data_IF_653477762485
#
_entry.id   IF_653477762485
#
_cell.length_a   1.000
_cell.length_b   1.000
_cell.length_c   1.000
_cell.angle_alpha   90.00
_cell.angle_beta   90.00
_cell.angle_gamma   90.00
#
_symmetry.space_group_name_H-M   'P 1'
#
loop_
_entity.id
_entity.type
_entity.pdbx_description
1 polymer ?
#
# COMPACT_ATOMS: atom_id res chain seq x y z
N UNK A 1 24.53 -15.79 12.44
CA UNK A 1 23.67 -14.77 12.62
C UNK A 1 22.37 -15.03 12.42
N UNK A 2 21.27 -15.15 13.55
CA UNK A 2 20.08 -15.60 13.18
C UNK A 2 19.09 -14.55 13.13
N UNK A 3 19.35 -13.49 13.60
CA UNK A 3 18.81 -11.95 13.53
C UNK A 3 19.07 -10.89 12.81
N UNK A 4 18.06 -10.94 12.07
CA UNK A 4 17.86 -9.25 11.24
C UNK A 4 16.90 -9.47 10.47
N UNK A 5 16.66 -8.50 9.78
CA UNK A 5 15.51 -8.21 8.90
C UNK A 5 15.79 -9.14 7.00
N UNK A 6 16.96 -9.37 6.96
CA UNK A 6 17.67 -10.55 5.73
C UNK A 6 18.42 -11.27 6.06
N UNK A 7 18.11 -11.89 7.42
CA UNK A 7 19.06 -12.79 7.83
C UNK A 7 18.44 -14.76 7.15
N UNK A 8 17.05 -14.59 6.78
CA UNK A 8 15.92 -15.96 5.80
C UNK A 8 16.32 -14.90 4.52
N UNK A 9 16.41 -14.02 3.68
CA UNK A 9 16.34 -13.77 2.64
C UNK A 9 17.11 -14.17 1.34
N UNK A 10 16.48 -14.79 0.14
CA UNK A 10 17.43 -15.30 -0.47
C UNK A 10 17.38 -14.35 -1.91
N UNK A 11 18.15 -13.95 -2.58
CA UNK A 11 18.43 -13.36 -3.85
C UNK A 11 18.88 -14.21 -4.86
N UNK A 12 17.85 -14.53 -5.89
CA UNK A 12 18.72 -15.12 -7.25
C UNK A 12 17.48 -16.02 -8.07
N UNK A 13 17.55 -16.29 -9.22
CA UNK A 13 16.95 -17.32 -9.97
C UNK A 13 16.74 -18.39 -9.71
N UNK A 14 17.28 -19.77 -10.43
CA UNK A 14 17.05 -20.79 -10.21
C UNK A 14 17.27 -21.23 -9.10
N UNK A 15 18.08 -20.54 -8.07
CA UNK A 15 18.29 -21.40 -6.47
C UNK A 15 17.16 -20.73 -6.02
N UNK A 16 16.03 -19.96 -6.51
CA UNK A 16 14.73 -19.72 -5.25
C UNK A 16 13.77 -21.18 -5.83
N UNK A 17 14.04 -21.62 -6.77
CA UNK A 17 13.01 -22.40 -7.36
C UNK A 17 13.85 -23.67 -6.36
N UNK A 18 15.03 -24.26 -6.34
CA UNK A 18 15.71 -25.09 -5.93
C UNK A 18 15.74 -24.97 -4.58
N UNK A 19 15.25 -24.31 -4.05
CA UNK A 19 15.08 -23.60 -2.97
C UNK A 19 13.57 -24.36 -2.34
N UNK A 20 12.32 -23.71 -2.96
CA UNK A 20 10.87 -24.63 -2.36
C UNK A 20 11.68 -26.01 -2.23
N UNK A 21 12.53 -26.54 -3.31
CA UNK A 21 12.08 -28.04 -3.13
C UNK A 21 13.33 -28.42 -2.18
N UNK A 22 14.17 -27.45 -2.19
CA UNK A 22 15.24 -28.49 -0.69
C UNK A 22 15.60 -26.94 0.20
N UNK A 23 14.90 -26.57 1.23
CA UNK A 23 14.76 -25.62 1.79
C UNK A 23 16.29 -26.08 2.86
N UNK A 24 16.50 -27.01 3.30
CA UNK A 24 17.71 -27.76 5.02
C UNK A 24 18.45 -27.09 3.81
N UNK A 25 18.90 -27.34 2.47
CA UNK A 25 20.28 -27.12 1.98
C UNK A 25 20.69 -25.78 1.63
N UNK A 26 20.20 -25.18 2.08
CA UNK A 26 20.36 -23.31 2.06
C UNK A 26 20.00 -22.70 3.63
N UNK A 27 19.39 -23.20 4.22
CA UNK A 27 18.82 -22.93 5.26
C UNK A 27 19.28 -23.54 6.72
N UNK A 28 20.02 -22.70 7.42
CA UNK A 28 20.50 -23.92 8.66
C UNK A 28 19.36 -24.33 9.63
N UNK A 29 18.23 -23.46 9.97
CA UNK A 29 16.95 -23.97 10.42
C UNK A 29 15.92 -23.14 9.99
N UNK A 30 14.86 -23.51 10.45
CA UNK A 30 13.53 -23.28 9.84
C UNK A 30 13.42 -21.40 10.37
N UNK A 31 13.08 -20.24 9.55
CA UNK A 31 12.52 -19.05 10.20
C UNK A 31 11.51 -18.90 11.33
N UNK A 32 10.79 -19.77 11.25
CA UNK A 32 9.97 -19.19 12.42
C UNK A 32 9.90 -19.55 13.17
N UNK A 33 11.56 -20.31 13.69
CA UNK A 33 11.60 -20.82 15.23
C UNK A 33 12.60 -19.91 15.78
N UNK A 34 12.84 -18.66 15.10
CA UNK A 34 13.53 -17.70 15.08
C UNK A 34 12.51 -16.45 15.36
N UNK A 35 11.11 -16.29 14.89
CA UNK A 35 10.33 -15.07 14.71
C UNK A 35 10.62 -14.62 13.61
N UNK A 36 11.37 -14.88 12.82
CA UNK A 36 11.52 -14.31 11.27
C UNK A 36 10.75 -15.12 10.49
N UNK A 37 10.80 -14.88 9.04
CA UNK A 37 10.14 -15.40 7.63
C UNK A 37 10.95 -15.58 6.57
N UNK A 38 11.02 -16.89 5.49
CA UNK A 38 11.20 -16.62 4.76
C UNK A 38 11.19 -15.46 3.70
N UNK A 39 11.47 -15.03 2.88
CA UNK A 39 11.73 -13.85 1.83
C UNK A 39 12.85 -14.15 0.69
N UNK A 40 11.81 -14.48 -0.39
CA UNK A 40 12.57 -14.52 -1.63
C UNK A 40 12.37 -13.21 -2.48
N UNK A 41 13.93 -12.33 -3.03
CA UNK A 41 13.89 -11.35 -3.61
C UNK A 41 14.05 -11.91 -5.17
N UNK A 42 12.91 -10.90 -5.67
CA UNK A 42 12.77 -11.14 -7.19
C UNK A 42 14.26 -10.41 -8.28
N UNK A 43 14.77 -10.60 -9.14
CA UNK A 43 15.76 -10.28 -9.81
C UNK A 43 15.03 -10.56 -11.30
N UNK A 44 15.60 -9.82 -12.38
CA UNK A 44 15.87 -9.93 -13.83
C UNK A 44 15.41 -10.88 -14.15
N UNK A 45 16.24 -11.96 -14.29
CA UNK A 45 16.04 -13.16 -14.72
C UNK A 45 15.19 -14.33 -13.72
N UNK A 46 14.85 -14.17 -12.62
CA UNK A 46 14.33 -14.70 -12.01
C UNK A 46 12.13 -14.53 -11.78
N UNK A 47 12.04 -13.60 -12.97
CA UNK A 47 10.52 -12.89 -12.64
C UNK A 47 9.49 -13.90 -13.24
N UNK A 48 9.66 -15.03 -13.93
CA UNK A 48 8.63 -16.14 -14.30
C UNK A 48 8.20 -16.96 -12.53
N UNK A 49 9.37 -17.22 -12.51
CA UNK A 49 9.31 -18.33 -11.25
C UNK A 49 9.48 -17.89 -10.07
N UNK A 50 9.49 -16.67 -9.13
CA UNK A 50 9.53 -15.65 -7.99
C UNK A 50 8.00 -15.34 -8.83
N UNK A 51 7.05 -14.47 -9.59
CA UNK A 51 6.19 -14.57 -9.64
C UNK A 51 5.09 -15.55 -9.50
N UNK A 52 5.67 -16.64 -10.36
CA UNK A 52 4.46 -17.89 -9.84
C UNK A 52 4.42 -18.30 -8.78
N UNK A 53 5.92 -18.03 -7.68
CA UNK A 53 5.50 -18.49 -6.52
C UNK A 53 4.64 -17.83 -5.37
N UNK A 54 5.24 -16.08 -6.06
CA UNK A 54 4.41 -15.23 -4.87
C UNK A 54 2.50 -15.32 -5.52
N UNK A 55 2.23 -15.74 -6.80
CA UNK A 55 0.90 -15.35 -6.99
C UNK A 55 0.48 -16.74 -6.62
N UNK A 56 1.30 -18.11 -6.46
CA UNK A 56 0.62 -18.92 -6.10
C UNK A 56 0.28 -18.77 -4.37
N UNK A 57 1.50 -17.85 -3.67
CA UNK A 57 0.71 -16.97 -2.27
C UNK A 57 -0.33 -16.54 -2.35
N UNK A 58 -0.71 -15.79 -3.50
CA UNK A 58 -1.99 -15.10 -3.70
C UNK A 58 -3.41 -16.37 -4.34
N UNK A 59 -2.98 -17.56 -4.14
CA UNK A 59 -4.04 -18.35 -3.97
C UNK A 59 -4.50 -18.46 -6.32
N UNK A 60 -3.33 -17.92 -7.05
CA UNK A 60 -3.32 -17.50 -8.38
C UNK A 60 -2.98 -18.74 -8.69
N UNK A 61 -3.94 -19.74 -9.32
CA UNK A 61 -2.89 -21.21 -10.40
C UNK A 61 -3.39 -20.46 -11.86
N UNK A 62 -4.22 -19.96 -12.21
CA UNK A 62 -4.52 -19.92 -13.82
C UNK A 62 -3.23 -18.95 -14.29
N UNK A 63 -2.63 -20.09 -15.58
CA UNK A 63 -1.56 -19.66 -16.11
C UNK A 63 -1.39 -18.05 -16.78
N UNK A 64 -3.10 -17.73 -17.51
CA UNK A 64 -3.13 -16.96 -18.25
C UNK A 64 -3.42 -15.05 -17.52
N UNK A 65 -3.68 -15.67 -16.03
CA UNK A 65 -3.90 -14.44 -14.73
C UNK A 65 -2.07 -14.23 -14.40
N UNK A 66 -1.46 -15.39 -13.99
CA UNK A 66 0.41 -15.00 -13.85
C UNK A 66 0.69 -14.80 -15.01
N UNK A 67 0.68 -15.03 -16.49
CA UNK A 67 0.81 -14.02 -17.82
C UNK A 67 0.70 -12.45 -17.29
N UNK A 68 -0.51 -12.38 -17.35
CA UNK A 68 -0.84 -10.66 -17.16
C UNK A 68 0.16 -10.15 -15.76
N UNK A 69 0.05 -10.47 -14.77
CA UNK A 69 0.53 -10.15 -13.83
C UNK A 69 2.04 -9.89 -14.18
N UNK A 70 2.80 -10.97 -14.92
CA UNK A 70 4.15 -10.89 -15.31
C UNK A 70 4.30 -9.41 -16.09
N UNK A 71 3.05 -9.46 -17.32
CA UNK A 71 3.27 -8.20 -18.20
C UNK A 71 3.26 -7.12 -17.27
N UNK A 72 2.25 -6.73 -16.74
CA UNK A 72 1.89 -5.81 -16.00
C UNK A 72 3.50 -5.06 -15.03
N UNK A 73 3.74 -6.22 -14.38
CA UNK A 73 5.22 -6.47 -13.17
C UNK A 73 6.52 -5.42 -14.22
N UNK A 74 6.66 -6.59 -15.53
CA UNK A 74 7.89 -5.71 -16.53
C UNK A 74 7.62 -4.87 -16.95
N UNK A 75 6.04 -3.79 -17.08
CA UNK A 75 6.14 -2.52 -17.97
C UNK A 75 6.33 -1.70 -16.68
N UNK A 76 5.99 -1.95 -15.05
CA UNK A 76 6.46 -1.05 -14.11
C UNK A 76 7.71 -0.82 -14.38
N UNK A 77 8.35 -2.09 -14.18
CA UNK A 77 10.31 -2.22 -13.98
C UNK A 77 10.84 -1.46 -14.71
N UNK A 78 10.02 -1.13 -15.94
CA UNK A 78 10.82 -0.20 -17.14
C UNK A 78 10.58 0.73 -16.64
N UNK A 79 9.43 1.52 -16.24
CA UNK A 79 9.11 2.66 -15.77
C UNK A 79 9.94 2.88 -14.23
N UNK A 80 10.91 2.01 -13.95
CA UNK A 80 11.74 2.56 -13.13
C UNK A 80 11.21 1.85 -11.32
N UNK A 81 10.17 0.84 -11.66
CA UNK A 81 9.56 0.48 -9.99
C UNK A 81 10.65 -0.77 -9.77
N UNK A 82 10.45 -1.30 -8.98
CA UNK A 82 11.52 -1.87 -7.92
C UNK A 82 10.25 -2.88 -6.94
N UNK A 83 9.56 -3.82 -7.40
CA UNK A 83 8.71 -4.39 -5.60
C UNK A 83 9.86 -5.31 -5.10
N UNK A 84 10.73 -5.83 -5.26
CA UNK A 84 11.91 -5.96 -4.25
C UNK A 84 11.78 -5.63 -2.73
N UNK A 85 11.10 -5.92 -1.67
CA UNK A 85 10.72 -5.17 -0.80
C UNK A 85 10.00 -3.99 -1.03
N UNK A 86 8.97 -4.28 -1.76
CA UNK A 86 7.89 -3.71 -1.70
C UNK A 86 6.37 -4.24 -2.05
N UNK A 87 6.53 -5.00 -1.26
CA UNK A 87 5.22 -6.28 -1.12
C UNK A 87 4.21 -5.23 -1.06
N UNK A 88 4.26 -4.34 -0.16
CA UNK A 88 2.35 -4.23 -0.44
C UNK A 88 2.03 -3.61 -1.64
N UNK A 89 2.75 -2.81 -2.49
CA UNK A 89 2.52 -2.46 -4.03
C UNK A 89 2.56 -3.86 -5.00
N UNK A 90 3.13 -4.88 -4.91
CA UNK A 90 2.95 -5.65 -5.51
C UNK A 90 1.41 -6.44 -5.38
N UNK A 91 1.24 -6.44 -4.11
CA UNK A 91 0.05 -7.16 -3.55
C UNK A 91 -1.14 -6.07 -4.42
N UNK A 92 -1.05 -4.73 -4.81
CA UNK A 92 -1.69 -4.20 -5.22
C UNK A 92 -1.67 -4.16 -6.57
N UNK A 93 -0.94 -4.68 -7.12
CA UNK A 93 -0.21 -4.64 -8.98
C UNK A 93 -1.26 -6.20 -9.30
N UNK A 94 -1.07 -7.32 -8.25
CA UNK A 94 -1.68 -8.56 -8.57
C UNK A 94 -3.16 -8.23 -8.40
N UNK A 95 -3.61 -7.54 -7.59
CA UNK A 95 -5.19 -7.27 -7.32
C UNK A 95 -5.81 -6.64 -8.77
N UNK A 96 -4.58 -5.85 -8.96
CA UNK A 96 -5.29 -4.63 -10.48
C UNK A 96 -5.22 -5.79 -11.97
N UNK A 97 -4.03 -6.75 -11.79
CA UNK A 97 -4.44 -7.56 -12.55
C UNK A 97 -5.10 -8.69 -13.03
N UNK A 98 -5.72 -9.35 -11.66
CA UNK A 98 -7.32 -10.15 -11.69
C UNK A 98 -8.10 -9.10 -11.09
N UNK A 99 -8.27 -7.82 -11.71
CA UNK A 99 -9.69 -7.19 -11.69
C UNK A 99 -10.26 -7.21 -9.91
N UNK A 100 -9.56 -7.80 -9.43
CA UNK A 100 -9.94 -7.63 -8.28
C UNK A 100 -10.32 -6.14 -6.72
N UNK A 101 -9.05 -5.80 -7.57
CA UNK A 101 -8.68 -4.12 -6.72
C UNK A 101 -9.96 -3.33 -6.80
N UNK A 102 -10.69 -2.63 -5.98
CA UNK A 102 -11.20 -1.89 -5.76
C UNK A 102 -10.57 -0.62 -4.80
N UNK A 103 -10.51 0.83 -5.62
CA UNK A 103 -10.28 2.12 -5.15
C UNK A 103 -11.08 2.34 -4.39
N UNK A 104 -10.55 2.75 -2.92
CA UNK A 104 -11.13 3.60 -2.17
C UNK A 104 -11.48 4.60 -1.84
N UNK A 105 -10.55 5.33 -2.93
CA UNK A 105 -10.56 6.81 -3.39
C UNK A 105 -9.82 7.38 -4.79
N UNK A 106 -10.86 8.09 -5.83
CA UNK A 106 -9.23 8.55 -6.68
C UNK A 106 -8.84 9.49 -6.23
N UNK A 107 -7.46 9.93 -6.72
CA UNK A 107 -7.15 11.10 -6.98
C UNK A 107 -7.69 12.12 -8.09
N UNK A 108 -7.96 13.21 -7.63
CA UNK A 108 -8.61 14.54 -8.66
C UNK A 108 -7.21 15.34 -8.39
N UNK A 109 -6.74 16.30 -7.49
CA UNK A 109 -5.83 16.89 -7.53
C UNK A 109 -5.03 16.81 -6.04
N UNK A 110 -3.91 16.80 -6.56
CA UNK A 110 -2.96 17.53 -5.15
C UNK A 110 -2.01 18.88 -5.80
N UNK A 111 -1.33 19.59 -4.58
CA UNK A 111 -0.72 20.48 -4.36
C UNK A 111 0.28 20.60 -3.39
N UNK A 112 1.11 20.92 -3.46
CA UNK A 112 2.22 21.07 -2.34
C UNK A 112 2.64 22.55 -3.01
N UNK A 113 2.89 23.45 -1.48
CA UNK A 113 3.84 25.12 -1.33
C UNK A 113 4.42 24.40 -0.30
N UNK A 114 5.70 24.93 -0.80
CA UNK A 114 7.07 25.47 0.26
C UNK A 114 6.98 26.61 0.22
N UNK A 115 7.22 27.27 1.21
CA UNK A 115 7.45 28.31 1.63
C UNK A 115 8.86 28.49 2.72
N UNK A 116 10.25 29.15 2.37
CA UNK A 116 11.12 29.78 3.17
C UNK A 116 11.21 30.86 3.58
N UNK A 117 11.61 31.24 4.90
CA UNK A 117 11.89 32.11 5.11
C UNK A 117 13.51 32.84 5.43
N UNK A 118 13.89 33.32 4.61
CA UNK A 118 15.40 33.54 4.91
C UNK A 118 15.79 34.33 5.70
N UNK A 119 16.81 33.68 6.62
CA UNK A 119 17.62 34.68 7.36
C UNK A 119 18.61 35.08 7.04
N UNK A 120 19.38 36.25 7.24
CA UNK A 120 20.72 36.33 6.61
C UNK A 120 22.09 35.50 7.68
N UNK A 121 23.38 34.78 7.06
CA UNK A 121 24.03 34.25 7.81
C UNK A 121 24.72 35.47 8.74
N UNK A 122 24.05 35.39 10.09
CA UNK A 122 24.69 36.12 10.81
C UNK A 122 25.17 35.97 12.41
N UNK A 123 26.22 36.45 12.96
CA UNK A 123 26.99 35.97 14.27
C UNK A 123 25.73 36.30 15.35
N UNK A 124 25.65 34.94 16.19
CA UNK A 124 25.08 34.53 17.66
C UNK A 124 25.01 35.83 18.08
N UNK A 125 23.95 36.95 18.71
CA UNK A 125 23.89 37.49 20.13
C UNK A 125 22.63 37.14 20.55
N UNK A 126 22.82 37.09 22.22
CA UNK A 126 21.80 36.34 22.66
C UNK A 126 20.36 37.49 23.54
N UNK A 127 20.04 38.52 22.40
CA UNK A 127 19.10 39.06 22.39
C UNK A 127 18.88 39.50 21.20
N UNK A 128 18.15 38.88 20.59
CA UNK A 128 16.61 39.48 19.67
C UNK A 128 15.70 38.34 19.65
N UNK A 129 14.40 38.95 20.44
CA UNK A 129 13.51 38.65 20.17
C UNK A 129 12.81 39.06 18.79
N UNK A 130 13.18 38.52 17.69
CA UNK A 130 12.17 39.11 16.67
C UNK A 130 12.25 38.07 15.18
N UNK A 131 11.46 37.83 14.83
CA UNK A 131 10.88 36.30 14.15
C UNK A 131 11.64 36.33 12.88
N UNK A 132 12.55 37.86 12.53
CA UNK A 132 13.26 37.47 11.20
C UNK A 132 14.63 37.06 11.04
N UNK A 133 14.90 36.00 12.32
CA UNK A 133 15.92 35.15 12.43
C UNK A 133 16.39 33.19 11.96
N UNK A 134 14.68 33.17 12.00
CA UNK A 134 14.53 32.04 12.18
C UNK A 134 14.34 31.46 10.24
N UNK A 135 15.46 30.41 10.22
CA UNK A 135 15.43 30.12 8.81
C UNK A 135 13.94 28.55 9.18
N UNK A 136 12.80 28.97 8.85
CA UNK A 136 11.40 28.35 9.06
C UNK A 136 10.84 27.78 7.61
N UNK A 137 11.06 26.53 7.50
CA UNK A 137 10.53 26.04 6.01
C UNK A 137 9.13 25.62 6.42
N UNK A 138 8.27 26.15 5.76
CA UNK A 138 6.93 25.94 6.26
C UNK A 138 6.64 25.25 4.74
N UNK A 139 5.50 23.95 4.96
CA UNK A 139 4.86 23.32 3.79
C UNK A 139 3.75 23.40 3.95
N UNK A 140 3.17 23.19 3.35
CA UNK A 140 1.40 23.20 3.40
C UNK A 140 0.92 22.32 1.64
N UNK A 141 -0.32 20.93 2.07
CA UNK A 141 -0.25 20.45 0.47
C UNK A 141 -1.89 20.43 1.09
N UNK A 142 -2.20 20.75 -0.58
CA UNK A 142 -3.72 20.14 -1.03
C UNK A 142 -3.61 19.07 -1.62
N UNK A 143 -4.88 18.47 -1.02
CA UNK A 143 -5.79 17.09 -2.04
C UNK A 143 -7.21 16.91 -2.20
N UNK A 144 -7.30 16.60 -3.20
CA UNK A 144 -9.24 16.72 -3.57
C UNK A 144 -9.01 15.59 -3.99
N UNK A 145 -9.80 14.54 -3.59
CA UNK A 145 -10.24 13.25 -3.65
C UNK A 145 -11.43 13.02 -4.16
N UNK A 146 -11.80 12.23 -5.03
CA UNK A 146 -13.44 11.11 -5.20
C UNK A 146 -13.53 10.09 -4.96
N UNK A 147 -14.83 9.94 -4.00
CA UNK A 147 -14.94 8.62 -3.50
C UNK A 147 -16.06 7.59 -4.42
N UNK A 148 -16.14 6.64 -4.20
CA UNK A 148 -16.76 5.72 -5.15
C UNK A 148 -18.16 5.98 -5.12
N UNK A 149 -19.20 6.52 -3.71
CA UNK A 149 -20.37 7.28 -3.69
C UNK A 149 -20.66 8.81 -4.27
N UNK A 150 -19.19 8.80 -5.03
CA UNK A 150 -19.34 9.93 -5.89
C UNK A 150 -19.40 11.52 -4.85
N UNK A 151 -18.98 11.43 -4.02
CA UNK A 151 -18.74 12.31 -3.22
C UNK A 151 -17.25 13.19 -3.46
N UNK A 152 -17.45 14.17 -3.45
CA UNK A 152 -15.73 15.12 -3.22
C UNK A 152 -15.38 15.44 -2.09
N UNK A 153 -14.01 15.44 -2.41
CA UNK A 153 -13.22 15.59 -1.20
C UNK A 153 -11.98 16.55 -0.75
N UNK A 154 -12.49 17.63 0.01
CA UNK A 154 -11.28 18.69 -0.18
C UNK A 154 -10.40 18.78 0.67
N UNK A 155 -9.28 18.91 1.39
CA UNK A 155 -8.53 19.08 2.23
C UNK A 155 -7.14 19.32 2.10
N UNK A 156 -6.56 20.33 2.97
CA UNK A 156 -5.56 21.03 3.39
C UNK A 156 -4.70 20.62 4.70
N UNK A 157 -3.52 20.54 4.67
CA UNK A 157 -2.98 20.36 5.91
C UNK A 157 -1.37 20.88 6.35
N UNK A 158 -1.25 20.85 7.09
CA UNK A 158 0.70 21.45 7.19
C UNK A 158 1.45 20.33 7.41
N UNK A 159 2.73 20.58 7.05
CA UNK A 159 3.51 19.07 8.03
C UNK A 159 4.96 20.16 8.07
N UNK A 160 5.94 19.01 8.71
CA UNK A 160 7.27 19.35 8.56
C UNK A 160 7.49 18.63 7.37
N UNK A 161 7.85 19.49 5.93
CA UNK A 161 8.49 19.25 4.65
C UNK A 161 7.29 18.96 3.88
N UNK A 162 7.31 18.30 3.13
CA UNK A 162 6.66 18.59 1.80
C UNK A 162 5.84 17.57 1.58
N UNK A 163 6.68 16.51 1.97
CA UNK A 163 5.87 14.86 1.98
C UNK A 163 4.92 14.31 3.24
N UNK A 164 5.21 15.32 4.59
CA UNK A 164 4.30 15.14 5.69
C UNK A 164 3.72 15.97 5.36
N UNK A 165 3.56 17.22 4.93
CA UNK A 165 2.42 17.92 4.75
C UNK A 165 1.11 17.08 3.82
N UNK A 166 1.42 16.72 2.78
CA UNK A 166 0.85 15.69 1.31
C UNK A 166 0.24 14.34 2.19
N UNK A 167 0.98 13.94 3.39
CA UNK A 167 0.53 12.02 4.11
C UNK A 167 -0.56 13.39 4.84
N UNK A 168 -0.44 13.94 5.66
CA UNK A 168 -1.45 14.95 6.58
C UNK A 168 -3.03 15.54 6.07
N UNK A 169 -2.35 15.99 4.69
CA UNK A 169 -4.02 16.38 4.08
C UNK A 169 -4.32 14.85 3.19
N UNK A 170 -3.84 14.33 2.95
CA UNK A 170 -4.47 12.53 2.32
C UNK A 170 -5.37 12.18 3.65
N UNK A 171 -4.74 12.11 4.97
CA UNK A 171 -5.23 11.13 6.40
C UNK A 171 -6.31 11.85 6.66
N UNK A 172 -6.75 13.28 6.75
CA UNK A 172 -7.58 14.23 7.01
C UNK A 172 -8.29 14.02 6.31
N UNK A 173 -8.62 14.00 4.60
CA UNK A 173 -9.70 13.84 4.35
C UNK A 173 -10.35 12.22 3.91
N UNK A 174 -9.31 11.10 4.54
CA UNK A 174 -9.56 9.69 4.72
C UNK A 174 -10.15 9.18 6.29
N UNK A 175 -9.33 9.91 7.28
CA UNK A 175 -9.42 9.13 8.23
C UNK A 175 -10.71 9.32 8.86
N UNK A 176 -11.49 10.57 8.49
CA UNK A 176 -13.68 10.35 8.96
C UNK A 176 -14.56 9.37 8.37
N UNK A 177 -13.70 8.87 7.41
CA UNK A 177 -14.38 7.87 6.46
C UNK A 177 -13.97 6.62 6.61
N UNK A 178 -12.95 6.20 6.91
CA UNK A 178 -12.13 4.83 7.37
C UNK A 178 -10.94 5.32 8.56
N UNK A 179 -11.73 5.06 9.50
CA UNK A 179 -10.84 5.75 10.80
C UNK A 179 -9.95 4.58 11.41
N UNK A 180 -10.09 3.52 10.81
CA UNK A 180 -8.66 2.08 10.81
C UNK A 180 -7.31 2.92 10.39
N UNK A 181 -7.27 3.96 9.27
CA UNK A 181 -6.23 4.28 8.75
C UNK A 181 -5.36 5.50 9.83
N UNK A 182 -5.79 5.34 11.33
CA UNK A 182 -4.94 5.96 12.51
C UNK A 182 -3.90 5.13 12.97
N UNK A 183 -4.50 3.59 12.83
CA UNK A 183 -3.50 2.34 13.67
C UNK A 183 -2.10 2.45 11.92
N UNK A 184 -2.76 3.00 10.84
CA UNK A 184 -1.49 3.28 9.91
C UNK A 184 -0.11 3.82 10.17
N UNK A 185 0.97 4.09 10.21
CA UNK A 185 2.22 4.87 10.42
C UNK A 185 3.05 4.39 9.70
N UNK A 186 3.73 5.82 9.13
CA UNK A 186 4.96 5.93 8.70
C UNK A 186 6.14 5.84 9.19
N UNK A 187 7.17 4.56 8.56
CA UNK A 187 8.11 4.24 10.05
C UNK A 187 10.47 4.08 8.94
N UNK A 188 9.27 4.69 7.81
CA UNK A 188 11.13 4.87 7.02
C UNK A 188 10.71 5.30 5.22
N UNK A 189 11.31 5.67 5.29
CA UNK A 189 11.17 6.88 3.48
C UNK A 189 12.67 6.62 3.19
N UNK A 190 12.36 6.20 2.03
CA UNK A 190 13.75 6.01 1.07
C UNK A 190 13.44 6.65 -0.47
N UNK A 191 14.32 7.65 -0.78
CA UNK A 191 14.69 7.78 -2.24
C UNK A 191 15.70 7.46 -2.76
N UNK A 192 15.37 6.90 -3.88
CA UNK A 192 16.17 6.81 -4.99
C UNK A 192 16.25 7.52 -6.83
N UNK A 193 17.22 7.48 -7.49
CA UNK A 193 17.58 8.33 -8.51
C UNK A 193 17.92 6.96 -9.46
N UNK A 194 16.59 6.77 -10.48
CA UNK A 194 16.86 5.57 -11.30
C UNK A 194 16.94 6.11 -12.68
N UNK A 195 18.36 5.12 -13.39
CA UNK A 195 18.23 5.58 -14.71
C UNK A 195 17.41 4.63 -15.38
N UNK A 196 16.30 5.07 -16.36
CA UNK A 196 14.85 4.45 -17.45
C UNK A 196 15.88 3.70 -18.40
N UNK A 197 15.10 3.08 -18.84
CA UNK A 197 15.76 2.30 -20.18
C UNK A 197 15.71 3.51 -21.64
N UNK A 198 16.70 3.39 -22.33
CA UNK A 198 16.95 4.38 -23.54
C UNK A 198 15.63 4.66 -24.15
N UNK A 199 14.91 3.15 -24.45
CA UNK A 199 13.70 2.96 -25.68
C UNK A 199 12.54 3.71 -24.33
N UNK A 200 12.21 3.58 -23.45
CA UNK A 200 10.77 4.08 -22.65
C UNK A 200 11.48 5.18 -22.73
N UNK A 201 12.18 6.38 -22.51
CA UNK A 201 12.77 7.80 -21.97
C UNK A 201 11.82 8.07 -23.26
N UNK A 202 11.85 7.89 -24.83
CA UNK A 202 11.70 8.36 -25.76
C UNK A 202 9.93 8.35 -26.29
N UNK A 203 9.52 6.99 -25.64
CA UNK A 203 7.90 6.98 -25.66
C UNK A 203 6.88 7.59 -25.00
N UNK A 204 7.18 8.03 -23.87
CA UNK A 204 6.15 8.94 -23.22
C UNK A 204 6.13 10.15 -23.48
N UNK A 205 5.15 11.07 -23.86
CA UNK A 205 4.83 12.18 -23.65
C UNK A 205 4.50 12.87 -22.31
N UNK A 206 4.67 12.66 -21.89
CA UNK A 206 4.78 12.96 -20.00
C UNK A 206 5.55 13.07 -19.09
N UNK A 207 6.91 12.49 -20.17
CA UNK A 207 8.04 12.20 -20.16
C UNK A 207 9.34 12.79 -20.54
N UNK A 208 9.09 13.73 -20.91
CA UNK A 208 10.06 14.55 -21.83
C UNK A 208 11.54 15.00 -21.06
N UNK A 209 12.17 14.22 -20.60
CA UNK A 209 13.01 14.15 -19.81
C UNK A 209 14.54 14.22 -20.56
N UNK A 210 14.47 15.77 -20.94
CA UNK A 210 15.96 16.18 -21.90
C UNK A 210 16.88 16.03 -20.84
N UNK A 211 18.35 15.15 -21.20
CA UNK A 211 19.26 15.18 -20.75
C UNK A 211 19.63 14.00 -20.40
N UNK A 212 19.09 13.28 -19.63
CA UNK A 212 19.29 11.90 -18.69
C UNK A 212 18.35 11.30 -18.06
N UNK A 213 17.40 10.44 -19.12
CA UNK A 213 16.53 9.93 -18.76
C UNK A 213 16.41 8.74 -17.66
N UNK A 214 15.97 9.69 -16.34
CA UNK A 214 16.15 9.31 -14.85
C UNK A 214 14.73 9.53 -14.15
N UNK A 215 14.05 8.93 -13.41
CA UNK A 215 12.88 8.94 -12.48
C UNK A 215 13.65 8.89 -11.23
N UNK A 216 12.23 9.34 -10.02
CA UNK A 216 12.83 9.32 -8.99
C UNK A 216 11.48 8.02 -8.44
N UNK A 217 12.26 6.79 -7.80
CA UNK A 217 11.92 5.74 -6.73
C UNK A 217 11.84 6.44 -5.83
N UNK A 218 10.63 6.35 -5.22
CA UNK A 218 10.33 6.67 -3.34
C UNK A 218 9.96 5.32 -2.93
N UNK A 219 10.44 4.37 -1.83
CA UNK A 219 9.87 3.35 -0.88
C UNK A 219 9.27 4.03 0.49
N UNK A 220 8.34 3.56 0.88
CA UNK A 220 7.83 3.64 1.82
C UNK A 220 7.36 2.58 2.90
N UNK A 221 8.06 2.85 4.39
CA UNK A 221 7.70 1.16 5.13
C UNK A 221 6.63 2.03 6.10
N UNK A 222 5.70 1.69 6.13
CA UNK A 222 4.71 1.82 6.86
C UNK A 222 4.68 0.38 7.81
N UNK A 223 3.69 0.48 9.32
CA UNK A 223 3.59 -0.59 10.68
C UNK A 223 2.20 -0.07 10.48
N UNK A 224 1.62 -1.18 10.54
CA UNK A 224 0.30 -0.72 10.94
C UNK A 224 0.09 -1.94 12.76
N UNK A 225 -0.84 -0.63 13.52
CA UNK A 225 -0.24 -1.48 14.82
C UNK A 225 -1.46 -2.11 14.95
N UNK A 226 -2.52 -2.79 14.65
CA UNK A 226 -3.74 -3.19 14.83
C UNK A 226 -2.74 -4.56 14.45
N UNK A 227 -2.44 -5.05 13.41
CA UNK A 227 -1.42 -6.16 12.76
C UNK A 227 -0.02 -6.13 13.53
N UNK A 228 0.21 -5.68 13.80
CA UNK A 228 1.81 -5.08 14.49
C UNK A 228 2.83 -5.41 13.10
N UNK A 229 2.12 -5.95 12.06
CA UNK A 229 2.89 -6.25 10.55
C UNK A 229 3.31 -4.50 10.18
N UNK A 230 4.20 -4.88 9.66
CA UNK A 230 5.26 -4.03 8.64
C UNK A 230 5.12 -4.30 7.42
N UNK A 231 4.69 -2.93 6.23
CA UNK A 231 5.21 -3.59 5.05
C UNK A 231 5.77 -2.28 4.30
N UNK A 232 5.87 -2.29 2.96
CA UNK A 232 6.85 -1.44 2.16
C UNK A 232 6.26 -1.13 0.44
N UNK A 233 5.62 -0.08 0.65
CA UNK A 233 5.23 0.19 -0.48
C UNK A 233 6.14 1.19 -1.41
N UNK A 234 5.90 1.24 -2.90
CA UNK A 234 7.10 1.78 -3.79
C UNK A 234 6.20 2.90 -5.11
N UNK A 235 6.61 3.79 -5.13
CA UNK A 235 5.91 5.18 -6.02
C UNK A 235 7.13 5.45 -7.09
N UNK A 236 6.65 5.66 -8.85
CA UNK A 236 7.92 6.40 -9.00
C UNK A 236 7.18 6.80 -10.02
N UNK A 237 8.04 8.57 -10.47
CA UNK A 237 7.76 9.53 -10.71
C UNK A 237 8.80 10.43 -11.59
N UNK A 238 8.60 11.19 -12.60
CA UNK A 238 9.68 12.35 -12.73
C UNK A 238 9.68 13.22 -11.53
N UNK A 239 9.30 13.83 -10.47
CA UNK A 239 9.46 14.45 -9.84
C UNK A 239 9.17 13.73 -7.70
N UNK A 240 9.82 13.87 -7.00
CA UNK A 240 9.63 13.79 -5.85
C UNK A 240 8.59 13.32 -5.00
N UNK A 241 7.75 14.68 -5.26
CA UNK A 241 6.28 14.94 -5.19
C UNK A 241 5.58 13.65 -5.52
N UNK A 242 5.09 13.29 -7.10
CA UNK A 242 4.18 12.38 -7.70
C UNK A 242 4.94 11.11 -7.05
N UNK A 243 6.49 10.44 -7.27
CA UNK A 243 6.35 9.41 -6.86
C UNK A 243 6.12 9.44 -5.12
N UNK A 244 5.94 10.48 -4.48
CA UNK A 244 6.20 10.12 -2.66
C UNK A 244 4.73 10.19 -2.83
N UNK A 245 3.69 10.62 -3.55
CA UNK A 245 1.97 10.71 -3.70
C UNK A 245 1.94 9.30 -3.60
N UNK A 246 2.55 8.45 -5.26
CA UNK A 246 2.24 7.15 -5.15
C UNK A 246 2.27 6.38 -4.53
N UNK A 247 3.73 6.17 -3.63
CA UNK A 247 3.86 5.43 -2.32
C UNK A 247 3.16 5.35 -1.45
N UNK A 248 2.16 6.72 -0.43
CA UNK A 248 1.60 6.79 -0.09
C UNK A 248 0.53 6.59 -0.11
N UNK A 249 -0.18 6.37 -1.28
CA UNK A 249 -1.59 6.12 -1.94
C UNK A 249 -1.85 4.39 -1.77
N UNK A 250 -0.64 3.90 -2.64
CA UNK A 250 -0.75 2.49 -2.44
C UNK A 250 -0.05 1.89 -0.58
N UNK A 251 0.15 2.64 0.28
CA UNK A 251 0.32 2.19 1.44
C UNK A 251 -0.75 2.66 2.25
N UNK A 252 -1.80 2.71 1.58
CA UNK A 252 -3.31 3.46 2.34
C UNK A 252 -4.23 2.34 1.71
N UNK A 253 -4.30 2.33 0.35
CA UNK A 253 -4.92 1.18 -0.14
C UNK A 253 -5.03 -0.06 -0.03
N UNK A 254 -3.22 -0.50 0.30
CA UNK A 254 -3.31 -1.71 1.14
C UNK A 254 -4.31 -1.77 2.37
N UNK A 255 -3.66 -0.91 3.20
CA UNK A 255 -4.23 -1.48 4.60
C UNK A 255 -5.63 -1.36 4.31
N UNK A 256 -6.32 -0.43 3.21
CA UNK A 256 -7.79 -0.98 3.20
C UNK A 256 -8.54 -2.09 2.71
N UNK A 257 -7.65 -2.55 1.82
CA UNK A 257 -8.03 -3.43 0.94
C UNK A 257 -7.60 -4.64 1.68
N UNK A 258 -6.81 -4.55 3.16
CA UNK A 258 -6.68 -5.54 3.70
C UNK A 258 -7.56 -5.51 4.98
N UNK A 259 -7.55 -4.93 5.35
CA UNK A 259 -8.90 -4.52 6.27
C UNK A 259 -10.29 -5.04 6.07
N UNK A 260 -10.43 -4.63 4.74
CA UNK A 260 -12.14 -5.45 3.81
C UNK A 260 -12.10 -6.94 3.94
N UNK A 261 -10.51 -7.15 3.08
CA UNK A 261 -10.74 -9.07 3.21
C UNK A 261 -10.76 -9.27 4.55
N UNK A 262 -10.42 -9.06 5.54
CA UNK A 262 -10.68 -9.26 6.88
C UNK A 262 -11.92 -9.21 7.32
N UNK A 263 -12.46 -8.40 6.96
CA UNK A 263 -13.95 -8.26 7.75
C UNK A 263 -15.02 -9.01 6.53
N UNK A 264 -14.69 -9.21 5.09
CA UNK A 264 -15.27 -10.45 4.69
C UNK A 264 -15.30 -11.76 5.01
N UNK A 265 -14.01 -11.81 5.66
CA UNK A 265 -13.71 -13.52 6.18
C UNK A 265 -14.49 -13.48 7.31
N UNK A 266 -14.25 -12.77 8.46
CA UNK A 266 -15.26 -12.55 9.76
C UNK A 266 -16.87 -12.67 9.77
N UNK A 267 -17.27 -12.10 8.81
CA UNK A 267 -18.86 -11.78 8.12
C UNK A 267 -19.67 -13.22 7.79
N UNK A 268 -18.47 -14.26 7.55
CA UNK A 268 -18.76 -15.10 6.62
C UNK A 268 -18.68 -16.43 7.74
N UNK A 269 -17.97 -16.16 8.73
CA UNK A 269 -17.55 -16.90 10.28
C UNK A 269 -19.01 -16.92 11.18
N UNK A 270 -19.50 -16.34 11.47
CA UNK A 270 -20.69 -16.63 11.90
C UNK A 270 -21.53 -17.47 11.61
N UNK A 271 -21.96 -18.46 12.63
CA UNK A 271 -22.37 -19.05 12.20
C UNK A 271 -24.12 -18.51 12.31
N UNK A 272 -24.83 -18.80 11.67
CA UNK A 272 -26.59 -18.03 10.90
C UNK A 272 -26.94 -19.19 12.31
N UNK A 273 -27.70 -18.66 13.63
CA UNK A 273 -28.05 -19.89 14.80
C UNK A 273 -29.67 -19.34 13.72
N UNK A 274 -29.87 -20.49 12.95
CA UNK A 274 -30.96 -20.73 12.91
C UNK A 274 -31.50 -22.01 14.21
N UNK A 275 -32.76 -21.36 15.20
CA UNK A 275 -33.36 -21.74 16.05
C UNK A 275 -34.28 -21.01 16.60
N UNK A 276 -35.65 -20.97 16.13
CA UNK A 276 -36.74 -21.27 16.96
C UNK A 276 -37.70 -21.67 16.62
N UNK A 277 -38.12 -23.05 16.43
CA UNK A 277 -39.15 -23.90 16.14
C UNK A 277 -40.20 -23.09 17.15
N UNK A 278 -41.59 -22.82 16.09
CA UNK A 278 -42.81 -22.55 17.05
C UNK A 278 -43.87 -23.76 16.23
N UNK A 279 -43.67 -24.75 16.44
CA UNK A 279 -44.68 -25.99 16.67
C UNK A 279 -45.39 -25.70 17.38
N UNK A 280 -46.51 -24.63 18.11
CA UNK A 280 -47.42 -25.25 18.83
C UNK A 280 -49.05 -24.22 18.25
N UNK A 281 -49.43 -25.29 17.65
CA UNK A 281 -50.96 -24.38 16.99
C UNK A 281 -51.79 -24.91 18.32
N UNK A 282 -52.94 -23.62 18.76
CA UNK A 282 -53.92 -24.12 19.94
C UNK A 282 -54.78 -24.27 18.78
N UNK A 283 -55.64 -25.81 19.91
CA UNK A 283 -57.10 -26.26 19.13
C UNK A 283 -58.11 -25.83 19.43
N UNK A 284 -59.15 -25.31 18.27
CA UNK A 284 -59.86 -25.37 17.88
C UNK A 284 -61.24 -25.58 18.67
N UNK A 285 -61.70 -25.13 19.59
CA UNK A 285 -63.34 -25.71 20.52
C UNK A 285 -64.36 -25.50 19.46
N UNK A 286 -64.70 -26.37 18.84
CA UNK A 286 -66.48 -26.52 18.29
C UNK A 286 -67.50 -25.68 18.72
N UNK A 287 -68.20 -24.87 18.98
CA UNK A 287 -69.79 -24.40 19.20
C UNK A 287 -70.62 -25.14 18.39
N UNK A 288 -71.39 -25.81 18.86
CA UNK A 288 -72.65 -26.51 18.38
C UNK A 288 -73.95 -25.60 18.56
N UNK A 289 -74.88 -25.47 17.05
CA UNK A 289 -75.97 -24.95 17.04
C UNK A 289 -76.55 -25.10 17.74
N UNK A 290 -77.68 -23.95 18.10
CA UNK A 290 -78.78 -24.12 18.66
C UNK A 290 -79.59 -23.25 18.62
N UNK A 291 -80.94 -23.13 18.06
CA UNK A 291 -81.96 -22.35 17.16
C UNK A 291 -82.67 -21.26 18.82
N UNK A 292 -83.44 -20.18 18.38
CA UNK A 292 -84.40 -19.30 18.88
C UNK A 292 -84.53 -18.52 19.85
N UNK A 293 -84.91 -17.07 19.66
CA UNK A 293 -85.94 -16.51 19.43
C UNK A 293 -86.31 -15.24 19.01
#
# INVERSE_FOLDING_TARGET
PFVGRSAFAHKGGMHAHAMQLAPTSYEHIDPALTGNSRRVLVSELSGRSNIAALTEEYGISDPQVTKNVLDMIVQQENLGYQYEGAEASFALVVQKAMRTFRPHFKRIRYQVEVSGYGGAHGQYTKQAVDASHMEYEHSEATVKLALPSGRLIHEVAEGNGPVAALDAALRKALEPIYPNLQELHLVDYKVRVVRLPEEVAKTDLHTMITGTASAIRVIVDSRDRNSHENFSTVGVGTNIIEASWRALVDAVEYKLSRDDARWATQATSQPHNETEDTSQAPAVPQASQVLNA
#
